data_IF_939898187554
#
_entry.id   IF_939898187554
#
_cell.length_a   1.000
_cell.length_b   1.000
_cell.length_c   1.000
_cell.angle_alpha   90.00
_cell.angle_beta   90.00
_cell.angle_gamma   90.00
#
_symmetry.space_group_name_H-M   'P 1'
#
loop_
_entity.id
_entity.type
_entity.pdbx_description
1 polymer ?
#
# COMPACT_ATOMS: atom_id res chain seq x y z
N UNK A 1 1.43 -18.85 -26.32
CA UNK A 1 1.52 -18.15 -25.37
C UNK A 1 0.06 -18.15 -24.84
N UNK A 2 -0.47 -18.11 -23.84
CA UNK A 2 -1.87 -18.35 -23.20
C UNK A 2 -2.50 -16.69 -22.68
N UNK A 3 -1.85 -15.92 -22.87
CA UNK A 3 -2.57 -14.47 -22.87
C UNK A 3 -1.78 -13.69 -24.24
N UNK A 4 -2.67 -12.56 -24.80
CA UNK A 4 -1.91 -11.18 -25.76
C UNK A 4 -2.32 -9.89 -24.88
N UNK A 5 -1.30 -9.45 -25.93
CA UNK A 5 -1.68 -7.96 -25.26
C UNK A 5 -2.83 -7.00 -26.75
N UNK A 6 -3.96 -6.64 -26.00
CA UNK A 6 -4.66 -6.37 -26.76
C UNK A 6 -5.76 -4.82 -26.38
N UNK A 7 -5.99 -4.39 -26.84
CA UNK A 7 -6.56 -2.72 -26.29
C UNK A 7 -7.70 -2.97 -25.99
N UNK A 8 -7.90 -3.06 -24.24
CA UNK A 8 -9.03 -3.14 -23.31
C UNK A 8 -9.98 -1.90 -23.98
N UNK A 9 -11.25 -2.93 -23.67
CA UNK A 9 -12.64 -2.97 -24.35
C UNK A 9 -13.04 -1.10 -23.57
N UNK A 10 -13.02 -0.48 -24.53
CA UNK A 10 -13.45 1.46 -23.98
C UNK A 10 -14.72 1.42 -23.07
N UNK A 11 -16.10 0.47 -24.05
CA UNK A 11 -16.82 0.43 -22.92
C UNK A 11 -16.71 -0.30 -21.10
N UNK A 12 -15.93 -1.17 -20.77
CA UNK A 12 -15.39 -1.51 -19.70
C UNK A 12 -14.44 0.08 -18.51
N UNK A 13 -13.97 1.08 -19.20
CA UNK A 13 -13.33 2.00 -18.50
C UNK A 13 -14.18 3.30 -18.98
N UNK A 14 -15.02 3.66 -19.73
CA UNK A 14 -15.94 4.85 -20.12
C UNK A 14 -17.31 4.37 -18.56
N UNK A 15 -17.38 3.64 -18.29
CA UNK A 15 -18.87 3.45 -17.20
C UNK A 15 -18.41 3.61 -15.80
N UNK A 16 -18.96 4.31 -14.87
CA UNK A 16 -18.76 3.96 -13.65
C UNK A 16 -19.73 2.77 -13.04
N UNK A 17 -19.05 2.22 -11.80
CA UNK A 17 -19.61 0.58 -11.57
C UNK A 17 -21.14 1.31 -10.78
N UNK A 18 -22.33 0.58 -10.68
CA UNK A 18 -23.54 0.91 -10.37
C UNK A 18 -23.08 0.87 -8.66
N UNK A 19 -23.72 2.03 -8.26
CA UNK A 19 -23.99 2.32 -6.69
C UNK A 19 -24.55 1.13 -6.34
N UNK A 20 -25.40 0.37 -6.94
CA UNK A 20 -26.23 -0.64 -5.96
C UNK A 20 -25.02 -1.60 -6.19
N UNK A 21 -23.90 -1.90 -7.01
CA UNK A 21 -23.15 -3.02 -7.11
C UNK A 21 -23.24 -3.68 -5.64
N UNK A 22 -23.35 -4.90 -5.55
CA UNK A 22 -23.56 -5.65 -4.36
C UNK A 22 -21.96 -5.46 -3.44
N UNK A 23 -21.76 -5.80 -2.57
CA UNK A 23 -20.12 -5.73 -1.31
C UNK A 23 -20.04 -7.64 -1.88
N UNK A 24 -18.28 -7.94 -2.27
CA UNK A 24 -18.23 -9.25 -2.06
C UNK A 24 -18.56 -10.00 -0.64
N UNK A 25 -19.11 -10.85 -0.54
CA UNK A 25 -19.21 -11.88 0.31
C UNK A 25 -17.79 -12.09 1.40
N UNK A 26 -18.28 -11.91 2.23
CA UNK A 26 -17.49 -11.75 3.55
C UNK A 26 -16.39 -13.39 3.25
N UNK A 27 -14.95 -13.18 3.45
CA UNK A 27 -14.35 -14.69 3.44
C UNK A 27 -13.86 -15.09 4.54
N UNK A 28 -14.91 -14.73 5.80
CA UNK A 28 -14.77 -15.24 6.94
C UNK A 28 -15.97 -15.65 7.75
N UNK A 29 -15.90 -16.70 8.21
CA UNK A 29 -17.16 -17.21 9.03
C UNK A 29 -17.41 -16.59 10.32
N UNK A 30 -16.41 -16.30 11.09
CA UNK A 30 -16.96 -15.35 12.21
C UNK A 30 -17.70 -14.55 12.29
N UNK A 31 -18.45 -14.57 12.68
CA UNK A 31 -19.32 -13.28 12.69
C UNK A 31 -18.94 -11.73 12.85
N UNK A 32 -18.03 -11.47 13.82
CA UNK A 32 -17.59 -10.18 13.95
C UNK A 32 -16.71 -10.12 13.26
N UNK A 33 -15.94 -11.18 12.56
CA UNK A 33 -14.50 -10.50 11.13
C UNK A 33 -15.75 -10.22 9.88
N UNK A 34 -16.60 -11.10 10.08
CA UNK A 34 -17.54 -10.76 8.59
C UNK A 34 -18.55 -9.08 9.34
N UNK A 35 -19.02 -8.95 10.20
CA UNK A 35 -19.35 -7.23 10.74
C UNK A 35 -18.48 -6.26 10.33
N UNK A 36 -17.04 -7.31 10.76
CA UNK A 36 -16.26 -5.72 10.34
C UNK A 36 -15.89 -5.79 8.78
N UNK A 37 -15.47 -6.98 8.33
CA UNK A 37 -15.68 -6.27 6.63
C UNK A 37 -16.71 -6.29 5.90
N UNK A 38 -17.90 -6.21 6.42
CA UNK A 38 -19.05 -5.51 5.61
C UNK A 38 -18.81 -3.86 5.99
N UNK A 39 -18.81 -3.43 7.16
CA UNK A 39 -18.37 -1.83 7.70
C UNK A 39 -17.10 -1.21 7.16
N UNK A 40 -16.33 -1.80 6.66
CA UNK A 40 -15.12 -1.58 6.09
C UNK A 40 -14.78 -1.33 4.63
N UNK A 41 -15.72 -2.38 4.11
CA UNK A 41 -16.06 -2.51 2.42
C UNK A 41 -16.98 -1.52 2.07
N UNK A 42 -17.79 -0.58 3.11
CA UNK A 42 -18.44 0.57 2.63
C UNK A 42 -17.99 1.73 2.59
N UNK A 43 -17.68 2.43 0.58
CA UNK A 43 -17.53 3.58 0.80
C UNK A 43 -17.39 4.35 1.80
N UNK A 44 -18.46 5.00 2.48
CA UNK A 44 -18.34 6.09 3.64
C UNK A 44 -17.20 5.66 4.86
N UNK A 45 -17.10 4.56 4.81
CA UNK A 45 -15.98 4.18 6.17
C UNK A 45 -14.32 4.70 5.77
N UNK A 46 -13.74 4.38 4.89
CA UNK A 46 -12.44 4.66 4.61
C UNK A 46 -12.53 6.03 4.22
N UNK A 47 -13.25 6.39 3.00
CA UNK A 47 -13.83 7.68 2.74
C UNK A 47 -13.65 9.07 4.02
N UNK A 48 -14.30 8.68 4.77
CA UNK A 48 -14.46 8.94 6.36
C UNK A 48 -13.12 9.02 7.06
N UNK A 49 -12.87 8.00 7.05
CA UNK A 49 -11.46 7.59 8.33
C UNK A 49 -10.49 8.31 7.34
N UNK A 50 -10.16 8.43 5.98
CA UNK A 50 -9.20 9.33 5.22
C UNK A 50 -9.16 10.54 5.37
N UNK A 51 -10.78 11.26 4.79
CA UNK A 51 -10.49 12.50 4.84
C UNK A 51 -10.47 13.25 6.52
N UNK A 52 -10.67 12.33 7.68
CA UNK A 52 -10.64 13.07 8.66
C UNK A 52 -9.56 12.65 9.33
N UNK A 53 -8.51 11.68 9.25
CA UNK A 53 -7.15 11.79 8.79
C UNK A 53 -6.36 12.96 8.42
N UNK A 54 -6.77 12.99 7.21
CA UNK A 54 -5.80 14.31 6.30
C UNK A 54 -5.96 15.40 7.27
N UNK A 55 -7.17 15.62 7.51
CA UNK A 55 -7.59 17.29 7.96
C UNK A 55 -6.94 17.17 9.18
N UNK A 56 -7.07 16.65 10.21
CA UNK A 56 -6.52 16.60 11.19
C UNK A 56 -5.38 16.32 11.40
N UNK A 57 -4.42 15.90 10.49
CA UNK A 57 -3.03 15.73 10.51
C UNK A 57 -2.82 17.39 9.99
N UNK A 58 -2.98 18.41 9.07
CA UNK A 58 -2.80 19.45 8.38
C UNK A 58 -3.31 20.36 10.05
N UNK A 59 -4.56 20.60 10.36
CA UNK A 59 -4.27 20.67 11.63
C UNK A 59 -3.43 20.92 12.85
N UNK A 60 -3.09 19.68 13.44
CA UNK A 60 -2.29 19.18 14.24
C UNK A 60 -0.95 19.80 13.93
N UNK A 61 -0.56 19.33 12.73
CA UNK A 61 0.66 20.27 12.15
C UNK A 61 0.95 22.05 12.02
N UNK A 62 0.00 22.53 12.35
CA UNK A 62 0.01 24.09 12.36
C UNK A 62 -0.07 24.28 13.72
N UNK A 63 -0.65 23.26 14.87
CA UNK A 63 -0.38 23.74 16.27
C UNK A 63 1.08 23.47 16.31
N UNK A 64 1.68 22.49 16.18
CA UNK A 64 2.93 21.66 16.12
C UNK A 64 4.10 22.61 15.73
N UNK A 65 3.89 23.47 14.63
CA UNK A 65 4.78 24.12 14.49
C UNK A 65 4.54 25.45 15.18
N UNK A 66 3.72 26.02 15.37
CA UNK A 66 3.65 26.83 16.12
C UNK A 66 4.30 27.09 17.71
N UNK A 67 3.92 25.85 18.15
CA UNK A 67 4.74 25.63 19.28
C UNK A 67 6.29 25.75 19.05
N UNK A 68 6.65 25.02 17.67
CA UNK A 68 8.17 24.92 17.51
C UNK A 68 9.28 26.43 17.45
N UNK A 69 8.00 27.30 16.50
CA UNK A 69 8.18 28.87 16.51
C UNK A 69 8.63 29.50 18.09
N UNK A 70 7.46 29.30 18.83
CA UNK A 70 7.37 29.58 20.00
C UNK A 70 9.00 29.45 20.70
N UNK A 71 9.02 28.08 20.82
CA UNK A 71 10.49 27.85 21.59
C UNK A 71 11.28 28.50 21.20
N UNK A 72 11.32 28.22 19.95
CA UNK A 72 12.78 28.53 19.44
C UNK A 72 12.67 30.26 19.26
N UNK A 73 12.17 30.69 19.21
CA UNK A 73 11.90 32.59 19.51
C UNK A 73 12.25 32.63 20.68
N UNK A 74 12.04 32.05 21.85
CA UNK A 74 12.24 31.94 23.01
C UNK A 74 13.66 32.00 23.49
N UNK A 75 14.46 31.05 23.25
CA UNK A 75 15.64 30.78 22.99
C UNK A 75 16.62 32.13 22.07
N UNK A 76 16.27 32.19 21.16
CA UNK A 76 16.82 32.90 20.50
C UNK A 76 16.42 34.38 20.62
N UNK A 77 15.37 35.06 21.29
CA UNK A 77 15.69 35.88 22.02
C UNK A 77 15.98 36.28 23.54
N UNK A 78 16.29 35.37 24.09
CA UNK A 78 17.43 34.70 25.41
C UNK A 78 19.21 35.33 24.55
N UNK A 79 18.90 35.28 23.47
CA UNK A 79 20.48 35.09 22.85
C UNK A 79 21.18 36.47 21.74
N UNK A 80 19.93 36.79 21.44
CA UNK A 80 19.89 37.54 20.06
C UNK A 80 19.29 39.13 20.21
N UNK A 81 18.29 39.23 21.11
CA UNK A 81 17.65 40.60 21.29
C UNK A 81 16.53 40.85 20.11
N UNK A 82 16.65 40.45 19.14
CA UNK A 82 15.91 40.65 17.65
C UNK A 82 14.88 39.80 17.40
N UNK A 83 13.67 39.83 17.31
CA UNK A 83 12.43 39.16 16.38
C UNK A 83 13.30 38.53 14.70
N UNK A 84 13.72 37.53 14.20
CA UNK A 84 14.09 37.20 13.19
C UNK A 84 12.62 36.48 12.43
N UNK A 85 12.51 37.07 11.14
CA UNK A 85 11.81 36.07 10.45
C UNK A 85 12.50 34.98 9.86
N UNK A 86 12.12 33.59 9.98
CA UNK A 86 12.23 32.57 9.62
C UNK A 86 12.62 32.31 8.15
N UNK A 87 13.24 32.03 7.28
CA UNK A 87 12.79 31.25 5.94
C UNK A 87 12.23 29.81 6.15
N UNK A 88 11.28 29.42 4.76
CA UNK A 88 10.83 28.25 4.60
C UNK A 88 11.86 27.28 5.02
N UNK A 89 13.24 26.82 4.69
CA UNK A 89 14.15 25.88 4.64
C UNK A 89 14.72 26.01 6.30
N UNK A 90 14.65 27.29 7.38
CA UNK A 90 14.93 27.00 8.36
C UNK A 90 13.67 26.60 9.56
N UNK A 91 12.71 26.83 8.71
CA UNK A 91 11.29 26.32 9.41
C UNK A 91 10.87 25.07 9.24
N UNK A 92 10.81 23.96 8.64
CA UNK A 92 11.33 22.33 8.45
C UNK A 92 12.39 21.89 9.04
N UNK A 93 13.70 22.69 9.07
CA UNK A 93 14.87 22.47 10.53
C UNK A 93 14.55 22.50 11.43
N UNK A 94 13.41 23.34 12.31
CA UNK A 94 12.97 23.70 13.64
C UNK A 94 13.41 22.13 14.52
N UNK A 95 14.34 22.44 15.94
CA UNK A 95 13.73 21.07 16.77
C UNK A 95 12.81 20.86 16.91
N UNK A 96 12.77 19.30 16.98
CA UNK A 96 11.71 18.77 17.58
C UNK A 96 11.15 19.38 18.84
N UNK A 97 10.01 19.53 19.49
CA UNK A 97 9.26 19.84 20.69
C UNK A 97 8.73 18.48 21.08
N UNK A 98 9.12 17.58 21.68
CA UNK A 98 8.28 16.26 21.96
C UNK A 98 6.65 17.22 22.84
N UNK A 99 6.07 16.16 23.56
CA UNK A 99 4.54 15.80 24.08
C UNK A 99 5.58 14.94 25.91
N UNK A 100 5.02 15.67 26.33
CA UNK A 100 5.66 14.74 27.85
C UNK A 100 5.42 13.32 27.81
N UNK A 101 4.02 12.90 27.34
CA UNK A 101 3.83 11.48 27.10
C UNK A 101 5.21 10.60 25.86
N UNK A 102 5.54 11.33 25.10
CA UNK A 102 6.63 10.82 24.16
C UNK A 102 7.74 10.64 24.76
N UNK A 103 8.21 11.12 25.89
CA UNK A 103 9.80 10.97 26.84
C UNK A 103 9.26 10.09 27.81
N UNK A 104 7.95 9.01 27.94
CA UNK A 104 8.10 8.35 29.15
C UNK A 104 8.59 7.00 28.25
N UNK A 105 9.23 6.23 29.19
CA UNK A 105 9.70 4.83 29.24
C UNK A 105 8.87 3.79 28.03
N UNK A 106 7.78 3.74 28.92
CA UNK A 106 6.06 3.44 27.71
C UNK A 106 6.16 3.30 26.69
N UNK A 107 6.42 4.62 26.46
CA UNK A 107 5.96 5.41 24.94
C UNK A 107 7.15 4.57 24.07
N UNK A 108 8.61 4.60 24.76
CA UNK A 108 9.78 4.14 23.97
C UNK A 108 9.28 2.87 23.60
N UNK A 109 9.31 2.13 24.60
CA UNK A 109 8.62 0.68 24.79
C UNK A 109 7.69 0.08 23.35
N UNK A 110 6.43 1.10 23.50
CA UNK A 110 5.15 1.02 22.87
C UNK A 110 5.64 1.02 21.32
N UNK A 111 7.01 2.42 21.03
CA UNK A 111 7.39 2.19 19.41
C UNK A 111 7.60 1.47 18.61
N UNK A 112 8.60 0.90 20.11
CA UNK A 112 9.68 -0.45 19.75
C UNK A 112 8.84 -1.58 18.99
N UNK A 113 8.10 -1.55 20.03
CA UNK A 113 7.06 -3.12 19.40
C UNK A 113 6.24 -2.77 18.56
N UNK A 114 5.50 -1.71 18.34
CA UNK A 114 4.82 -1.31 17.06
C UNK A 114 5.54 -1.40 16.03
N UNK A 115 6.91 -0.67 16.07
CA UNK A 115 7.51 -1.08 14.41
C UNK A 115 8.15 -2.56 14.12
N UNK A 116 8.43 -3.67 15.34
CA UNK A 116 8.34 -4.69 15.28
C UNK A 116 7.42 -5.74 14.58
N UNK A 117 6.34 -5.70 15.51
CA UNK A 117 4.69 -5.76 14.87
C UNK A 117 4.65 -5.56 13.31
N UNK A 118 4.54 -4.21 12.99
CA UNK A 118 4.67 -3.92 11.57
C UNK A 118 5.42 -4.51 10.63
N UNK A 119 6.97 -5.00 11.19
CA UNK A 119 7.65 -5.81 10.53
C UNK A 119 7.40 -6.88 10.23
N UNK A 120 7.19 -7.48 11.37
CA UNK A 120 6.97 -9.07 11.25
C UNK A 120 5.57 -9.57 10.23
N UNK A 121 4.58 -8.44 10.66
CA UNK A 121 3.92 -9.06 9.70
C UNK A 121 3.50 -8.05 8.67
N UNK A 122 3.96 -7.35 8.02
CA UNK A 122 4.66 -7.23 6.62
C UNK A 122 5.72 -8.12 5.93
N UNK A 123 6.09 -8.86 6.90
CA UNK A 123 7.36 -10.39 5.85
C UNK A 123 6.66 -11.15 6.12
N UNK A 124 5.44 -11.61 6.98
CA UNK A 124 4.54 -12.64 7.25
C UNK A 124 3.27 -12.53 6.09
N UNK A 125 2.50 -11.03 5.63
CA UNK A 125 1.87 -11.24 4.29
C UNK A 125 3.28 -10.67 3.01
N UNK A 126 4.15 -10.70 3.08
CA UNK A 126 4.93 -10.82 1.93
C UNK A 126 5.31 -12.55 1.54
N UNK A 127 6.12 -13.02 2.57
CA UNK A 127 6.14 -14.50 2.40
C UNK A 127 5.10 -15.08 1.95
N UNK A 128 3.99 -15.36 2.90
CA UNK A 128 2.19 -15.66 3.15
C UNK A 128 1.87 -15.58 1.14
N UNK A 129 1.62 -14.03 0.93
CA UNK A 129 0.97 -14.06 -0.40
C UNK A 129 1.78 -14.28 -1.79
N UNK A 130 3.41 -14.47 -1.38
CA UNK A 130 4.10 -15.28 -2.65
C UNK A 130 4.27 -16.83 -2.57
N UNK A 131 3.93 -17.05 -1.93
CA UNK A 131 3.68 -19.38 -1.25
C UNK A 131 2.13 -18.99 -1.99
N UNK A 132 0.78 -18.08 -1.88
CA UNK A 132 -0.07 -18.14 -2.11
C UNK A 132 -0.04 -18.14 -3.83
N UNK A 133 0.69 -16.88 -4.58
CA UNK A 133 0.88 -16.93 -5.71
C UNK A 133 2.09 -18.49 -6.98
N UNK A 134 2.95 -18.61 -5.80
CA UNK A 134 3.09 -20.06 -6.18
C UNK A 134 2.40 -21.35 -5.98
N UNK A 135 1.57 -21.71 -5.20
CA UNK A 135 0.79 -22.21 -5.12
C UNK A 135 -0.65 -22.24 -5.89
N UNK A 136 -0.76 -21.21 -6.43
CA UNK A 136 -2.24 -21.07 -7.28
C UNK A 136 -1.30 -21.11 -9.15
N UNK A 137 -0.10 -20.94 -9.43
CA UNK A 137 0.63 -21.56 -10.42
C UNK A 137 0.58 -22.88 -10.83
N UNK A 138 1.36 -23.34 -9.56
CA UNK A 138 1.34 -25.03 -9.28
C UNK A 138 0.08 -25.83 -9.69
N UNK A 139 -1.47 -25.11 -9.07
CA UNK A 139 -2.25 -25.66 -9.15
C UNK A 139 -3.02 -25.76 -10.94
N UNK A 140 -2.52 -24.17 -11.30
CA UNK A 140 -2.97 -24.07 -12.83
C UNK A 140 -2.35 -25.05 -14.03
N UNK A 141 -0.78 -25.03 -13.05
CA UNK A 141 0.02 -26.06 -14.25
C UNK A 141 -0.87 -27.86 -14.26
N UNK A 142 -0.95 -27.66 -13.08
CA UNK A 142 -1.59 -29.44 -12.62
C UNK A 142 -3.37 -29.66 -13.93
N UNK A 143 -4.12 -28.38 -13.50
CA UNK A 143 -5.20 -28.44 -14.12
C UNK A 143 -5.07 -28.13 -15.75
N UNK A 144 -4.22 -27.33 -16.37
CA UNK A 144 -3.57 -27.24 -17.87
C UNK A 144 -3.45 -28.83 -18.30
N UNK A 145 -2.13 -29.34 -17.55
CA UNK A 145 -1.76 -30.45 -18.21
C UNK A 145 -2.73 -31.76 -18.76
N UNK A 146 -3.92 -31.79 -17.44
CA UNK A 146 -5.07 -32.78 -17.81
C UNK A 146 -5.69 -32.07 -19.01
N UNK A 147 -6.05 -30.96 -19.30
CA UNK A 147 -7.05 -30.54 -20.24
C UNK A 147 -5.98 -30.90 -21.75
N UNK A 148 -4.92 -30.29 -21.42
CA UNK A 148 -4.23 -30.19 -22.84
C UNK A 148 -2.66 -30.64 -22.46
N UNK A 149 -2.50 -32.27 -22.71
CA UNK A 149 -1.12 -32.85 -22.47
C UNK A 149 0.10 -32.41 -23.30
N UNK A 150 -0.24 -31.99 -25.11
CA UNK A 150 0.81 -31.35 -25.83
C UNK A 150 1.35 -30.03 -26.02
N UNK A 151 0.21 -29.19 -25.16
CA UNK A 151 0.39 -27.65 -25.20
C UNK A 151 1.88 -27.53 -23.88
N UNK A 152 3.14 -27.07 -23.97
CA UNK A 152 3.58 -26.76 -23.08
C UNK A 152 3.56 -25.03 -22.16
N UNK A 153 2.65 -24.77 -21.53
CA UNK A 153 2.62 -23.53 -20.86
C UNK A 153 4.05 -22.75 -20.15
N UNK A 154 4.57 -21.27 -20.57
CA UNK A 154 5.58 -21.23 -20.25
C UNK A 154 5.28 -20.76 -18.50
N UNK A 155 6.46 -20.36 -17.76
CA UNK A 155 6.30 -20.18 -16.50
C UNK A 155 5.27 -18.42 -16.56
N UNK A 156 6.06 -18.04 -17.42
CA UNK A 156 5.10 -16.34 -17.54
C UNK A 156 3.35 -16.49 -18.00
N UNK A 157 3.07 -17.32 -18.80
CA UNK A 157 2.00 -17.69 -19.07
C UNK A 157 1.06 -18.37 -17.44
N UNK A 158 1.94 -19.17 -16.86
CA UNK A 158 0.82 -19.17 -15.63
C UNK A 158 0.91 -18.55 -14.80
N UNK A 159 1.66 -17.56 -14.57
CA UNK A 159 2.04 -16.54 -13.42
C UNK A 159 0.83 -15.65 -14.04
N UNK A 160 0.65 -14.67 -15.44
CA UNK A 160 -0.04 -13.99 -15.88
C UNK A 160 -1.82 -14.67 -15.51
N UNK A 161 -2.13 -16.09 -15.93
CA UNK A 161 -3.30 -16.27 -15.84
C UNK A 161 -3.84 -16.35 -14.29
N UNK A 162 -2.80 -16.88 -13.33
CA UNK A 162 -3.23 -17.06 -11.79
C UNK A 162 -3.58 -15.64 -11.54
N UNK A 163 -2.87 -14.33 -12.58
CA UNK A 163 -3.10 -13.06 -11.70
C UNK A 163 -4.30 -12.61 -12.11
N UNK A 164 -4.77 -13.03 -13.64
CA UNK A 164 -5.64 -12.43 -14.25
C UNK A 164 -6.78 -13.17 -14.26
N UNK A 165 -7.36 -14.50 -13.56
CA UNK A 165 -8.42 -15.58 -13.79
C UNK A 165 -8.93 -14.83 -12.51
N UNK A 166 -10.31 -14.01 -13.05
CA UNK A 166 -11.07 -13.68 -11.36
C UNK A 166 -11.46 -14.96 -10.74
N UNK A 167 -12.30 -16.32 -11.18
CA UNK A 167 -12.86 -17.20 -10.67
C UNK A 167 -11.41 -18.15 -10.28
N UNK A 168 -10.52 -18.50 -11.06
CA UNK A 168 -9.39 -19.62 -10.51
C UNK A 168 -8.40 -18.96 -9.83
N UNK A 169 -7.87 -17.53 -10.23
CA UNK A 169 -6.70 -16.73 -10.12
C UNK A 169 -6.63 -16.62 -8.32
N UNK A 170 -5.50 -15.55 -7.80
CA UNK A 170 -5.38 -15.81 -6.84
C UNK A 170 -6.48 -15.23 -5.46
N UNK A 171 -7.53 -14.30 -6.29
CA UNK A 171 -8.90 -14.75 -5.25
C UNK A 171 -9.50 -15.99 -5.06
N UNK A 172 -9.20 -16.79 -6.16
CA UNK A 172 -10.42 -18.30 -6.03
C UNK A 172 -10.14 -18.80 -4.69
N UNK A 173 -11.26 -18.82 -4.20
CA UNK A 173 -11.66 -19.56 -2.70
C UNK A 173 -10.98 -21.12 -2.98
N UNK A 174 -11.12 -21.63 -3.56
CA UNK A 174 -11.10 -23.00 -4.32
C UNK A 174 -9.79 -23.69 -4.09
N UNK A 175 -8.82 -22.66 -3.72
CA UNK A 175 -7.40 -23.31 -3.77
C UNK A 175 -7.28 -24.23 -2.85
N UNK A 176 -8.27 -24.91 -1.66
CA UNK A 176 -7.79 -25.50 -0.38
C UNK A 176 -7.49 -26.53 -0.63
N UNK A 177 -5.90 -26.83 -0.72
CA UNK A 177 -5.65 -28.78 -0.80
C UNK A 177 -5.43 -29.13 0.56
N UNK A 178 -5.76 -30.49 0.35
CA UNK A 178 -5.53 -30.99 1.35
C UNK A 178 -5.59 -30.79 3.35
N UNK A 179 -7.07 -29.76 3.38
CA UNK A 179 -7.40 -29.21 4.59
C UNK A 179 -6.76 -28.28 5.38
N UNK A 180 -5.56 -27.26 4.42
CA UNK A 180 -4.95 -26.66 4.88
C UNK A 180 -5.50 -25.28 4.26
N UNK A 181 -5.67 -24.60 5.38
CA UNK A 181 -6.47 -23.09 4.84
C UNK A 181 -5.55 -22.25 4.33
N UNK A 182 -5.26 -22.34 3.00
CA UNK A 182 -4.58 -21.42 1.91
C UNK A 182 -5.28 -19.82 2.26
N UNK A 183 -4.32 -18.91 2.63
CA UNK A 183 -5.06 -17.50 2.34
C UNK A 183 -4.98 -17.16 1.23
N UNK A 184 -6.07 -16.62 0.68
CA UNK A 184 -6.33 -15.88 -0.83
C UNK A 184 -6.11 -14.53 -0.75
N UNK A 185 -6.06 -13.60 -1.94
CA UNK A 185 -5.19 -12.79 -1.90
C UNK A 185 -7.07 -11.76 -1.49
N UNK A 186 -8.39 -12.43 -1.66
CA UNK A 186 -9.53 -12.12 -0.57
C UNK A 186 -9.16 -11.38 0.78
N UNK A 187 -8.59 -12.73 1.70
CA UNK A 187 -8.16 -12.43 3.13
C UNK A 187 -7.10 -12.12 2.98
N UNK A 188 -5.69 -12.15 2.31
CA UNK A 188 -4.54 -11.52 2.74
C UNK A 188 -4.52 -9.95 2.18
N UNK A 189 -5.42 -10.00 1.44
CA UNK A 189 -6.00 -8.23 0.64
C UNK A 189 -6.54 -7.58 1.36
N UNK A 190 -7.48 -7.83 2.55
CA UNK A 190 -8.32 -7.50 3.44
C UNK A 190 -7.60 -7.04 4.22
N UNK A 191 -6.79 -8.33 4.74
CA UNK A 191 -5.72 -7.85 5.98
C UNK A 191 -4.81 -6.94 5.65
N UNK A 192 -4.63 -6.98 4.96
CA UNK A 192 -3.20 -5.68 4.43
C UNK A 192 -4.01 -4.31 4.39
N UNK A 193 -5.55 -4.28 4.00
CA UNK A 193 -6.69 -3.28 3.86
C UNK A 193 -6.47 -2.53 5.33
N UNK A 194 -7.09 -3.25 6.07
CA UNK A 194 -6.97 -3.10 7.70
C UNK A 194 -5.49 -2.55 8.32
N UNK A 195 -4.71 -3.21 7.63
CA UNK A 195 -3.24 -2.86 8.33
C UNK A 195 -3.02 -1.36 7.91
N UNK A 196 -3.65 -0.77 6.70
CA UNK A 196 -3.95 0.33 6.51
C UNK A 196 -4.35 1.99 7.53
N UNK A 197 -5.23 1.54 8.00
CA UNK A 197 -5.77 1.97 8.97
C UNK A 197 -4.76 2.28 10.44
N UNK A 198 -4.09 0.90 10.55
CA UNK A 198 -3.14 0.82 11.29
C UNK A 198 -2.19 1.43 11.32
N UNK A 199 -1.97 1.86 10.33
CA UNK A 199 -0.19 2.61 9.73
C UNK A 199 -0.68 3.91 9.95
N UNK A 200 -1.94 4.17 10.29
CA UNK A 200 -1.98 5.62 10.95
C UNK A 200 -1.39 6.17 12.39
N UNK A 201 -1.12 5.43 13.04
CA UNK A 201 -0.40 5.45 14.66
C UNK A 201 0.90 5.70 14.33
N UNK A 202 1.88 5.32 13.12
CA UNK A 202 2.96 5.89 12.76
C UNK A 202 3.34 7.64 12.19
N UNK A 203 1.56 8.08 12.35
CA UNK A 203 1.66 9.34 12.36
C UNK A 203 1.28 9.93 13.16
N UNK A 204 0.70 9.74 14.08
CA UNK A 204 0.28 9.58 15.74
C UNK A 204 1.87 9.89 16.52
N UNK A 205 2.22 8.82 16.25
CA UNK A 205 3.58 8.38 17.26
C UNK A 205 4.84 10.40 16.58
N UNK A 206 4.95 10.50 15.49
CA UNK A 206 5.36 11.53 14.85
C UNK A 206 4.95 12.57 15.03
N UNK A 207 3.61 12.93 15.10
CA UNK A 207 3.27 14.24 16.23
C UNK A 207 3.08 14.43 17.74
N UNK A 208 2.60 13.27 18.19
CA UNK A 208 3.30 13.19 19.81
C UNK A 208 5.25 13.14 20.02
N UNK A 209 5.93 12.95 19.12
CA UNK A 209 7.29 13.25 19.30
C UNK A 209 7.46 14.82 19.16
N UNK A 210 6.24 15.40 18.41
CA UNK A 210 6.40 17.13 18.32
C UNK A 210 7.40 17.37 17.05
N UNK A 211 7.13 16.50 16.10
CA UNK A 211 7.74 16.49 14.20
C UNK A 211 6.01 16.78 13.87
N UNK A 212 5.97 17.88 12.95
CA UNK A 212 4.89 17.88 11.94
C UNK A 212 5.16 16.70 10.77
N UNK A 213 3.75 15.79 10.81
CA UNK A 213 3.79 15.15 9.88
C UNK A 213 3.83 15.43 7.97
N UNK A 214 4.71 14.81 7.44
CA UNK A 214 5.16 15.60 6.22
C UNK A 214 3.77 15.20 5.22
N UNK A 215 3.49 16.22 4.47
CA UNK A 215 2.68 15.92 3.54
C UNK A 215 2.60 14.53 2.64
N UNK A 216 3.61 14.30 2.49
CA UNK A 216 4.02 12.81 1.76
C UNK A 216 3.57 11.79 2.69
N UNK A 217 3.55 11.65 3.75
CA UNK A 217 3.14 10.55 4.67
C UNK A 217 1.47 10.62 4.74
N UNK A 218 0.83 12.01 5.05
CA UNK A 218 -0.39 11.98 5.19
C UNK A 218 -1.24 11.50 3.84
N UNK A 219 -0.58 12.37 2.48
CA UNK A 219 -1.16 11.73 1.62
C UNK A 219 -1.23 10.69 1.31
N UNK A 220 -0.10 9.96 1.48
CA UNK A 220 0.18 8.30 0.84
C UNK A 220 -0.68 7.65 2.22
N UNK A 221 -0.96 7.60 3.01
CA UNK A 221 -1.79 6.84 3.81
C UNK A 221 -3.12 6.94 3.72
N UNK A 222 -3.51 8.34 3.57
CA UNK A 222 -5.33 8.62 3.10
C UNK A 222 -5.16 8.18 1.44
N UNK A 223 -4.71 7.94 0.86
CA UNK A 223 -4.84 7.24 -0.87
C UNK A 223 -4.51 5.65 -0.37
N UNK A 224 -3.59 5.69 0.55
CA UNK A 224 -3.49 3.59 0.48
C UNK A 224 -4.86 3.46 0.81
N UNK A 225 -5.42 3.75 2.06
CA UNK A 225 -6.57 3.23 2.55
C UNK A 225 -7.79 3.27 1.47
N UNK A 226 -7.66 4.41 0.71
CA UNK A 226 -8.95 3.88 -1.00
C UNK A 226 -8.74 3.49 -1.74
N UNK A 227 -7.14 3.51 -2.46
CA UNK A 227 -6.41 2.42 -3.30
C UNK A 227 -6.70 1.07 -2.61
N UNK A 228 -6.37 0.49 -1.30
CA UNK A 228 -6.45 -0.42 -1.78
C UNK A 228 -7.97 -1.23 -1.24
N UNK A 229 -9.43 0.04 -0.42
CA UNK A 229 -10.72 -0.32 -0.58
C UNK A 229 -10.74 -0.59 -1.82
N UNK A 230 -10.41 -0.02 -3.16
CA UNK A 230 -11.01 0.39 -4.23
C UNK A 230 -10.49 -1.57 -4.72
N UNK A 231 -8.98 -1.72 -4.53
CA UNK A 231 -8.57 -3.39 -4.81
C UNK A 231 -9.59 -4.49 -4.27
N UNK A 232 -9.80 -3.87 -2.71
CA UNK A 232 -10.06 -5.76 -2.49
C UNK A 232 -12.11 -5.60 -2.82
N UNK A 233 -12.81 -4.02 -3.20
CA UNK A 233 -14.27 -4.08 -3.41
C UNK A 233 -14.48 -4.51 -4.68
N UNK A 234 -14.03 -4.50 -5.36
CA UNK A 234 -14.24 -4.37 -6.84
C UNK A 234 -12.89 -5.91 -7.19
N UNK A 235 -12.35 -6.83 -6.18
CA UNK A 235 -11.46 -7.67 -6.96
C UNK A 235 -10.63 -7.54 -8.08
N UNK A 236 -10.14 -6.31 -8.28
CA UNK A 236 -9.40 -6.19 -9.19
C UNK A 236 -8.09 -6.60 -9.43
N UNK A 237 -7.32 -7.16 -10.17
CA UNK A 237 -6.42 -8.08 -10.00
C UNK A 237 -4.94 -7.52 -9.91
N UNK A 238 -4.58 -6.46 -10.67
CA UNK A 238 -3.64 -5.63 -10.10
C UNK A 238 -3.24 -4.92 -8.73
N UNK A 239 -4.18 -5.02 -7.95
CA UNK A 239 -3.85 -5.10 -6.25
C UNK A 239 -2.85 -5.85 -5.73
N UNK A 240 -2.72 -7.24 -6.30
CA UNK A 240 -1.80 -7.97 -6.00
C UNK A 240 0.32 -7.72 -5.78
N UNK A 241 0.19 -6.42 -6.60
CA UNK A 241 1.65 -5.86 -7.26
C UNK A 241 1.45 -4.69 -6.04
N UNK A 242 0.15 -4.40 -5.23
CA UNK A 242 0.13 -3.10 -4.15
C UNK A 242 0.79 -4.35 -2.92
N UNK A 243 -0.01 -5.03 -2.91
CA UNK A 243 0.47 -6.04 -1.53
C UNK A 243 1.47 -6.45 -1.34
N UNK A 244 2.16 -7.09 -2.64
CA UNK A 244 3.85 -7.61 -2.56
C UNK A 244 4.39 -6.95 -2.29
N UNK A 245 4.56 -5.83 -3.23
CA UNK A 245 5.51 -4.83 -3.47
C UNK A 245 5.61 -3.74 -2.01
N UNK A 246 4.50 -3.38 -1.52
CA UNK A 246 4.70 -2.58 -0.18
C UNK A 246 5.12 -3.35 0.69
N UNK A 247 4.66 -4.63 1.05
CA UNK A 247 4.69 -5.24 2.03
C UNK A 247 6.61 -5.69 2.33
N UNK A 248 6.69 -6.17 1.09
CA UNK A 248 8.53 -6.08 1.32
C UNK A 248 8.80 -4.98 1.48
N UNK A 249 8.67 -3.84 1.14
CA UNK A 249 9.75 -2.32 1.10
C UNK A 249 8.93 -1.68 3.06
N UNK A 250 7.49 -2.38 2.92
CA UNK A 250 7.55 -2.48 4.57
C UNK A 250 8.22 -2.68 5.92
N UNK A 251 8.43 -4.53 5.20
CA UNK A 251 9.32 -4.98 5.94
C UNK A 251 10.50 -4.23 6.26
N UNK A 252 11.55 -3.90 5.26
CA UNK A 252 12.50 -3.25 5.24
C UNK A 252 12.15 -1.61 5.72
N UNK A 253 12.03 -1.55 6.02
CA UNK A 253 11.28 0.10 6.68
C UNK A 253 10.82 0.28 7.81
N UNK A 254 10.13 -1.05 8.49
CA UNK A 254 9.91 -0.79 9.75
C UNK A 254 11.17 -1.66 10.60
N UNK A 255 11.58 -2.56 9.66
CA UNK A 255 13.15 -3.03 10.50
C UNK A 255 14.00 -1.78 10.30
N UNK A 256 14.23 -1.02 9.34
CA UNK A 256 15.23 0.37 9.76
C UNK A 256 14.78 1.03 11.07
N UNK A 257 13.26 1.06 11.32
CA UNK A 257 12.76 2.19 12.23
C UNK A 257 12.85 0.97 13.69
N UNK A 258 12.79 0.20 13.86
CA UNK A 258 13.37 -0.89 14.85
C UNK A 258 14.52 -0.64 15.47
N UNK A 259 15.66 -0.80 14.55
CA UNK A 259 16.98 -0.48 14.30
C UNK A 259 17.31 1.07 15.07
N UNK A 260 16.85 2.13 14.72
CA UNK A 260 16.70 3.28 14.86
C UNK A 260 16.42 3.82 16.22
N UNK A 261 14.96 2.76 16.96
CA UNK A 261 14.86 2.65 18.44
C UNK A 261 15.22 2.53 18.98
N UNK A 262 16.04 0.97 18.85
CA UNK A 262 17.55 0.65 19.52
C UNK A 262 18.93 1.52 19.72
N UNK A 263 18.85 2.22 19.12
CA UNK A 263 20.12 3.14 18.61
C UNK A 263 21.09 3.20 18.07
N UNK A 264 20.84 1.46 17.37
CA UNK A 264 21.61 1.04 16.66
C UNK A 264 21.76 2.31 15.36
N UNK A 265 23.32 2.89 15.33
CA UNK A 265 23.86 3.37 13.95
C UNK A 265 23.90 2.93 12.97
N UNK A 266 22.54 3.02 12.26
CA UNK A 266 22.22 2.12 10.75
C UNK A 266 23.22 3.17 9.64
N UNK A 267 23.77 2.89 8.36
CA UNK A 267 24.76 3.52 7.85
C UNK A 267 23.51 4.28 6.77
N UNK A 268 24.06 6.12 6.37
CA UNK A 268 23.42 6.52 5.67
C UNK A 268 22.60 6.45 4.41
N UNK A 269 23.69 5.16 3.66
CA UNK A 269 23.56 4.38 2.50
C UNK A 269 22.03 3.50 2.59
N UNK A 270 21.89 2.65 3.50
CA UNK A 270 20.69 2.04 3.71
C UNK A 270 19.42 2.93 3.58
N UNK A 271 19.20 4.14 4.38
CA UNK A 271 18.41 4.84 4.30
C UNK A 271 18.46 5.41 2.66
N UNK A 272 19.56 5.69 2.12
CA UNK A 272 19.25 6.42 0.54
C UNK A 272 18.68 4.74 -0.14
N UNK A 273 18.91 3.68 0.23
CA UNK A 273 18.71 2.98 -0.68
C UNK A 273 17.28 2.56 -0.52
N UNK A 274 17.16 2.89 0.84
CA UNK A 274 15.37 2.38 1.25
C UNK A 274 14.10 3.53 0.62
N UNK A 275 14.71 4.23 0.68
CA UNK A 275 13.93 5.52 -0.23
C UNK A 275 13.90 5.17 -1.51
N UNK A 276 15.39 4.89 -2.57
CA UNK A 276 15.48 4.32 -3.86
C UNK A 276 14.58 3.34 -4.14
N UNK A 277 14.54 1.77 -3.36
CA UNK A 277 13.44 1.16 -3.40
C UNK A 277 11.91 1.84 -3.63
N UNK A 278 11.27 2.55 -2.76
CA UNK A 278 10.35 2.80 -2.48
C UNK A 278 9.37 3.76 -3.75
N UNK A 279 10.92 4.52 -4.09
CA UNK A 279 10.36 5.04 -5.49
C UNK A 279 10.43 4.23 -6.65
N UNK A 280 11.74 3.00 -6.82
CA UNK A 280 11.30 1.66 -7.49
C UNK A 280 9.83 1.35 -7.35
N UNK A 281 9.41 1.28 -6.42
CA UNK A 281 8.74 0.27 -6.13
C UNK A 281 6.76 0.85 -6.96
N UNK A 282 6.78 2.44 -6.63
CA UNK A 282 5.85 3.15 -7.49
C UNK A 282 5.70 3.15 -9.22
N UNK A 283 7.26 3.24 -9.77
CA UNK A 283 7.44 3.18 -11.00
C UNK A 283 7.42 2.31 -11.60
N UNK A 284 7.96 0.97 -11.32
CA UNK A 284 7.93 -0.20 -11.56
C UNK A 284 6.43 -0.93 -11.34
N UNK A 285 5.62 -0.81 -10.02
CA UNK A 285 4.60 -1.20 -10.29
C UNK A 285 3.25 -0.42 -10.43
N UNK A 286 3.77 0.68 -10.80
CA UNK A 286 2.41 1.42 -11.67
C UNK A 286 2.21 1.04 -13.02
N UNK A 287 3.23 0.92 -13.31
CA UNK A 287 3.63 0.27 -15.06
C UNK A 287 3.44 -0.63 -15.09
N UNK A 288 3.52 -2.09 -14.28
CA UNK A 288 2.77 -3.22 -14.61
C UNK A 288 1.31 -3.12 -14.59
N UNK A 289 1.22 -2.24 -13.30
CA UNK A 289 -0.39 -2.30 -13.26
C UNK A 289 -1.18 -1.59 -14.00
N UNK A 290 -0.81 -0.70 -14.92
CA UNK A 290 -1.30 -0.20 -16.53
C UNK A 290 -0.94 -1.39 -17.53
N UNK A 291 0.22 -2.24 -17.36
CA UNK A 291 0.17 -3.30 -18.25
C UNK A 291 -1.00 -4.22 -17.97
N UNK A 292 -1.44 -4.64 -16.56
CA UNK A 292 -2.64 -5.15 -17.02
C UNK A 292 -3.74 -5.51 -17.43
N UNK A 293 -4.12 -3.89 -17.44
CA UNK A 293 -5.07 -2.82 -18.27
C UNK A 293 -5.29 -3.72 -19.89
N UNK A 294 -3.96 -4.30 -20.42
CA UNK A 294 -3.48 -4.29 -21.77
C UNK A 294 -3.37 -5.73 -22.34
N UNK A 295 -3.76 -6.39 -21.19
CA UNK A 295 -3.26 -8.42 -20.87
C UNK A 295 -4.90 -8.63 -20.80
N UNK A 296 -5.11 -9.89 -22.06
CA UNK A 296 -6.19 -10.62 -22.43
C UNK A 296 -5.85 -12.21 -22.19
N UNK A 297 -6.45 -12.79 -21.56
CA UNK A 297 -6.06 -14.08 -21.10
C UNK A 297 -7.12 -15.13 -22.25
N UNK A 298 -6.78 -16.24 -22.43
CA UNK A 298 -7.86 -17.58 -23.03
C UNK A 298 -8.76 -18.05 -21.79
N UNK A 299 -10.14 -17.84 -21.83
CA UNK A 299 -11.01 -18.66 -21.26
C UNK A 299 -11.11 -20.06 -21.85
N UNK A 300 -10.77 -20.94 -20.84
CA UNK A 300 -10.27 -22.46 -21.40
C UNK A 300 -11.62 -23.16 -20.42
N UNK A 301 -12.58 -22.16 -20.12
CA UNK A 301 -13.87 -23.18 -18.84
C UNK A 301 -14.51 -23.94 -20.00
N UNK A 302 -15.19 -23.41 -21.39
CA UNK A 302 -15.85 -23.97 -22.19
C UNK A 302 -14.89 -24.64 -23.66
N UNK A 303 -14.62 -25.98 -23.75
CA UNK A 303 -14.07 -26.51 -24.82
C UNK A 303 -14.16 -26.31 -26.40
N UNK A 304 -15.61 -26.02 -26.62
CA UNK A 304 -16.35 -25.74 -27.62
C UNK A 304 -16.22 -23.77 -28.19
N UNK A 305 -15.94 -23.06 -27.02
CA UNK A 305 -15.58 -21.66 -27.67
C UNK A 305 -14.80 -21.02 -26.44
N UNK A 306 -13.11 -21.00 -26.86
CA UNK A 306 -12.47 -20.07 -26.16
C UNK A 306 -12.12 -18.84 -26.56
N UNK A 307 -12.52 -17.76 -25.76
CA UNK A 307 -12.47 -16.61 -25.50
C UNK A 307 -11.71 -15.97 -25.32
N UNK A 308 -11.27 -14.77 -25.77
CA UNK A 308 -10.36 -13.89 -24.79
C UNK A 308 -11.02 -13.30 -23.97
N UNK A 309 -10.87 -13.10 -22.54
CA UNK A 309 -11.21 -12.02 -21.74
C UNK A 309 -10.20 -11.17 -21.55
N UNK A 310 -9.82 -9.96 -21.31
CA UNK A 310 -9.66 -8.70 -20.53
C UNK A 310 -9.41 -9.01 -18.93
N UNK A 311 -7.91 -9.21 -18.50
CA UNK A 311 -7.63 -9.01 -17.39
C UNK A 311 -8.54 -8.07 -15.74
N UNK A 312 -9.06 -7.00 -16.91
CA UNK A 312 -9.95 -6.02 -16.42
C UNK A 312 -11.06 -6.54 -17.02
N UNK A 313 -12.07 -6.82 -16.46
CA UNK A 313 -13.37 -7.50 -17.34
C UNK A 313 -14.53 -6.53 -16.53
N UNK A 314 -14.44 -5.77 -15.71
CA UNK A 314 -15.72 -5.17 -14.97
C UNK A 314 -15.14 -3.16 -15.04
N UNK A 315 -15.97 -2.72 -14.68
CA UNK A 315 -16.36 -1.26 -14.89
C UNK A 315 -15.55 -1.12 -13.24
N UNK A 316 -15.88 -1.48 -12.08
CA UNK A 316 -15.22 -1.15 -11.33
C UNK A 316 -14.04 -2.10 -10.93
N UNK A 317 -13.35 -2.76 -11.35
CA UNK A 317 -11.56 -3.01 -11.77
C UNK A 317 -11.02 -2.32 -12.68
N UNK A 318 -11.72 -1.57 -13.59
CA UNK A 318 -10.97 -0.59 -14.27
C UNK A 318 -11.03 0.67 -13.51
N UNK A 319 -12.04 1.31 -12.31
CA UNK A 319 -12.38 2.27 -11.86
C UNK A 319 -11.15 2.26 -10.93
N UNK A 320 -10.64 0.86 -9.92
CA UNK A 320 -10.10 0.46 -8.87
C UNK A 320 -8.61 1.00 -9.82
N UNK A 321 -8.06 0.83 -11.23
CA UNK A 321 -6.57 0.64 -11.46
C UNK A 321 -6.53 2.31 -11.75
N UNK A 322 -7.94 3.18 -12.17
CA UNK A 322 -7.80 4.57 -12.87
C UNK A 322 -7.10 5.29 -11.45
N UNK A 323 -8.41 5.10 -10.01
CA UNK A 323 -8.32 5.40 -8.70
C UNK A 323 -6.51 5.44 -8.71
N UNK A 324 -6.07 3.95 -8.47
CA UNK A 324 -4.57 3.91 -8.38
C UNK A 324 -3.52 4.63 -8.76
N UNK A 325 -3.88 4.24 -10.50
CA UNK A 325 -2.61 5.08 -11.20
C UNK A 325 -2.75 6.44 -11.15
N UNK A 326 -3.98 7.10 -10.83
CA UNK A 326 -4.10 8.88 -10.12
C UNK A 326 -3.60 9.17 -9.07
N UNK A 327 -3.44 8.70 -7.98
CA UNK A 327 -2.91 8.26 -6.78
C UNK A 327 -1.34 8.44 -6.85
N UNK A 328 -0.90 6.70 -7.23
CA UNK A 328 0.36 7.12 -7.94
C UNK A 328 1.41 8.00 -8.30
N UNK A 329 0.91 8.33 -9.13
CA UNK A 329 1.70 10.08 -10.25
C UNK A 329 1.58 11.41 -9.32
N UNK A 330 1.17 11.95 -8.71
CA UNK A 330 1.59 12.77 -7.40
C UNK A 330 2.31 11.82 -5.98
N UNK A 331 2.06 10.91 -5.94
CA UNK A 331 2.78 10.14 -4.81
C UNK A 331 4.27 10.11 -4.98
N UNK A 332 4.60 9.46 -6.36
CA UNK A 332 5.86 9.15 -6.94
C UNK A 332 6.54 10.31 -7.05
N UNK A 333 5.83 11.74 -7.61
CA UNK A 333 6.36 13.30 -7.63
C UNK A 333 6.91 13.61 -6.05
N UNK A 334 6.36 13.14 -5.16
CA UNK A 334 6.20 13.74 -3.46
C UNK A 334 7.70 12.77 -2.98
N UNK A 335 7.79 11.89 -3.45
CA UNK A 335 8.94 10.77 -3.20
C UNK A 335 10.19 11.42 -3.49
N UNK A 336 10.20 11.70 -5.25
CA UNK A 336 11.29 11.97 -5.86
C UNK A 336 11.44 13.46 -5.36
N UNK A 337 10.79 14.67 -5.08
CA UNK A 337 10.90 15.52 -4.31
C UNK A 337 11.31 15.35 -3.60
N UNK A 338 11.24 14.57 -2.39
CA UNK A 338 12.27 14.40 -0.68
C UNK A 338 13.39 14.18 -0.86
N UNK A 339 13.52 12.52 -2.04
CA UNK A 339 14.93 12.42 -2.59
C UNK A 339 15.57 13.04 -2.88
N UNK A 340 15.62 14.00 -3.73
CA UNK A 340 16.51 16.12 -4.01
C UNK A 340 16.78 16.28 -2.69
N UNK A 341 15.64 16.69 -2.41
CA UNK A 341 15.81 17.68 -0.79
C UNK A 341 16.38 17.13 0.05
N UNK A 342 17.02 15.62 0.18
CA UNK A 342 17.56 15.03 1.23
C UNK A 342 18.87 14.91 0.91
N UNK A 343 18.89 14.16 -0.21
CA UNK A 343 20.24 13.59 -0.65
C UNK A 343 21.21 14.01 -1.81
N UNK A 344 20.39 15.01 -2.83
CA UNK A 344 21.12 15.69 -3.99
C UNK A 344 21.38 16.95 -3.47
N UNK A 345 20.30 17.74 -3.11
CA UNK A 345 20.40 19.05 -2.52
C UNK A 345 21.80 18.98 -1.50
N UNK A 346 22.97 19.19 -1.95
CA UNK A 346 23.96 19.72 -1.10
C UNK A 346 23.55 21.01 -0.38
N UNK A 347 24.22 21.23 0.84
CA UNK A 347 24.36 21.72 1.29
C UNK A 347 25.14 23.07 0.60
N UNK A 348 24.55 24.21 0.12
CA UNK A 348 25.61 25.55 -0.57
C UNK A 348 25.90 25.38 1.41
N UNK A 349 26.66 25.41 1.58
CA UNK A 349 27.53 26.18 2.66
C UNK A 349 26.98 27.49 2.73
#
# INVERSE_FOLDING_TARGET
>A
MLFKFQVPDINVWTHLPSPSTPVPKSPFENELLSWVFQLTMNLRTPLTIAVVYFTSVHLINSIIRRKQIRKYNTIDLEMKMVPIRLTKRELKKLPAVPHPLAQMFLFKGFVLIHNIVLCLYSAWTFLGFAKTIALTMYFFESKFLENKPESQATKLDLFVYSMCDAKNGVFSRTLSKDGTNILNLEVFGWLFYISKFYEVIDTIIILLKGKPSSLLQSYHHAGAMLGMWAGIRYQSPPIWIFVVFNSFIHTLMYFYFSLSCLNIRVPKIFKKMLTSLQIAQFVIGGSVAVLHGFISILDSSDAENSKWIGCISSPGQALTVSINVFYLMPLTALFTAFYIESYLSKKRL
#
